data_IF_584319975155
#
_entry.id   IF_584319975155
#
_cell.length_a   1.000
_cell.length_b   1.000
_cell.length_c   1.000
_cell.angle_alpha   90.00
_cell.angle_beta   90.00
_cell.angle_gamma   90.00
#
_symmetry.space_group_name_H-M   'P 1'
#
loop_
_entity.id
_entity.type
_entity.pdbx_description
1 polymer ?
#
# COMPACT_ATOMS: atom_id res chain seq x y z
N UNK A 1 8.99 -24.90 4.15
CA UNK A 1 8.52 -25.11 2.77
C UNK A 1 9.88 -24.05 2.08
N UNK A 2 9.97 -24.42 1.20
CA UNK A 2 11.14 -23.59 0.41
C UNK A 2 10.55 -22.65 -0.28
N UNK A 3 11.30 -21.16 -0.20
CA UNK A 3 11.21 -20.16 -1.10
C UNK A 3 12.03 -19.98 -2.10
N UNK A 4 12.04 -19.17 -3.42
CA UNK A 4 10.77 -19.12 -3.63
C UNK A 4 9.57 -20.32 -4.02
N UNK A 5 8.28 -19.81 -3.93
CA UNK A 5 7.51 -20.88 -4.04
C UNK A 5 6.98 -20.79 -5.46
N UNK A 6 7.08 -21.34 -5.87
CA UNK A 6 6.77 -20.98 -7.73
C UNK A 6 6.28 -23.10 -8.11
N UNK A 7 5.13 -23.44 -7.84
CA UNK A 7 4.49 -23.92 -8.36
C UNK A 7 4.59 -24.34 -9.44
N UNK A 8 4.30 -25.60 -10.13
CA UNK A 8 4.97 -26.27 -11.27
C UNK A 8 3.45 -26.99 -11.39
N UNK A 9 2.26 -26.64 -12.38
CA UNK A 9 1.17 -27.42 -12.83
C UNK A 9 1.09 -27.19 -14.46
N UNK A 10 0.88 -28.59 -14.72
CA UNK A 10 1.02 -28.95 -16.21
C UNK A 10 1.89 -28.91 -16.88
N UNK A 11 3.09 -29.08 -16.61
CA UNK A 11 4.59 -28.47 -16.63
C UNK A 11 5.12 -27.00 -17.28
N UNK A 12 4.00 -25.64 -16.30
CA UNK A 12 4.28 -24.40 -16.35
C UNK A 12 4.53 -23.79 -15.04
N UNK A 13 5.31 -23.12 -15.04
CA UNK A 13 6.13 -22.26 -13.96
C UNK A 13 4.48 -21.42 -13.35
N UNK A 14 4.05 -21.72 -12.29
CA UNK A 14 2.99 -20.57 -12.15
C UNK A 14 3.64 -19.41 -11.59
N UNK A 15 3.11 -17.76 -11.67
CA UNK A 15 3.52 -17.02 -10.79
C UNK A 15 2.19 -16.42 -10.03
N UNK A 16 2.76 -16.83 -8.65
CA UNK A 16 1.94 -17.20 -7.37
C UNK A 16 2.16 -15.20 -7.15
N UNK A 17 2.78 -15.22 -7.28
CA UNK A 17 3.06 -13.64 -6.61
C UNK A 17 1.52 -12.57 -7.65
N UNK A 18 1.61 -12.97 -8.93
CA UNK A 18 0.72 -12.85 -9.96
C UNK A 18 -0.75 -12.83 -9.42
N UNK A 19 -0.82 -14.02 -9.39
CA UNK A 19 -2.50 -14.73 -8.87
C UNK A 19 -2.82 -14.00 -7.57
N UNK A 20 -2.08 -13.89 -6.80
CA UNK A 20 -2.18 -12.92 -5.50
C UNK A 20 -2.85 -11.87 -5.51
N UNK A 21 -1.98 -11.30 -6.68
CA UNK A 21 -2.14 -9.72 -7.10
C UNK A 21 -3.79 -9.24 -7.94
N UNK A 22 -4.10 -10.40 -8.66
CA UNK A 22 -5.27 -10.15 -8.75
C UNK A 22 -6.37 -10.56 -8.02
N UNK A 23 -6.27 -11.56 -6.94
CA UNK A 23 -7.00 -12.41 -5.93
C UNK A 23 -7.81 -11.11 -5.52
N UNK A 24 -6.32 -10.15 -4.82
CA UNK A 24 -6.57 -8.99 -3.93
C UNK A 24 -7.48 -7.80 -4.43
N UNK A 25 -6.97 -7.69 -5.83
CA UNK A 25 -8.03 -6.48 -6.58
C UNK A 25 -9.50 -7.31 -5.97
N UNK A 26 -9.49 -8.41 -6.74
CA UNK A 26 -11.10 -9.09 -6.69
C UNK A 26 -11.99 -9.31 -5.74
N UNK A 27 -11.07 -9.63 -4.41
CA UNK A 27 -11.72 -9.61 -3.07
C UNK A 27 -11.15 -8.12 -2.01
N UNK A 28 -10.48 -7.29 -2.56
CA UNK A 28 -10.97 -5.86 -2.22
C UNK A 28 -12.29 -5.71 -2.61
N UNK A 29 -12.43 -5.37 -4.29
CA UNK A 29 -13.32 -4.75 -4.94
C UNK A 29 -14.57 -5.37 -4.23
N UNK A 30 -15.05 -6.82 -4.45
CA UNK A 30 -15.80 -7.76 -3.40
C UNK A 30 -16.46 -6.84 -2.38
N UNK A 31 -15.53 -7.25 -1.19
CA UNK A 31 -15.04 -6.30 0.04
C UNK A 31 -15.79 -4.98 0.21
N UNK A 32 -15.35 -4.11 -0.75
CA UNK A 32 -15.90 -2.89 -0.58
C UNK A 32 -17.78 -2.23 -1.03
N UNK A 33 -17.59 -3.36 -2.17
CA UNK A 33 -19.46 -3.58 -2.62
C UNK A 33 -20.31 -4.08 -1.36
N UNK A 34 -19.33 -5.05 -0.61
CA UNK A 34 -20.32 -5.41 0.35
C UNK A 34 -20.36 -4.61 1.57
N UNK A 35 -19.22 -3.81 1.87
CA UNK A 35 -19.54 -2.63 2.78
C UNK A 35 -20.48 -1.72 2.53
N UNK A 36 -20.27 -1.15 1.15
CA UNK A 36 -21.47 -0.26 0.37
C UNK A 36 -22.84 -0.42 1.17
N UNK A 37 -22.94 -1.61 0.57
CA UNK A 37 -24.66 -2.28 0.96
C UNK A 37 -24.76 -2.40 1.97
N UNK A 38 -24.15 -2.24 3.09
CA UNK A 38 -24.51 -2.42 4.95
C UNK A 38 -24.24 -1.09 5.19
N UNK A 39 -23.65 -0.06 4.52
CA UNK A 39 -23.32 1.28 5.35
C UNK A 39 -24.68 2.34 4.68
N UNK A 40 -25.00 3.31 5.16
CA UNK A 40 -25.74 4.32 4.29
C UNK A 40 -24.73 5.58 3.67
N UNK A 41 -24.32 4.87 2.75
CA UNK A 41 -23.55 5.57 1.80
C UNK A 41 -24.38 7.20 1.54
N UNK A 42 -23.71 8.52 1.69
CA UNK A 42 -24.68 9.31 1.30
C UNK A 42 -24.21 10.19 -0.03
N UNK A 43 -23.08 9.68 -0.49
CA UNK A 43 -22.08 10.30 -2.08
C UNK A 43 -23.50 9.26 -3.13
N UNK A 44 -23.99 10.14 -4.27
CA UNK A 44 -24.68 9.63 -4.74
C UNK A 44 -23.80 8.70 -6.05
N UNK A 45 -24.33 7.42 -6.63
CA UNK A 45 -23.61 6.29 -7.43
C UNK A 45 -22.83 7.29 -8.40
N UNK A 46 -23.31 8.02 -9.49
CA UNK A 46 -22.31 8.90 -9.90
C UNK A 46 -21.30 9.48 -9.52
N UNK A 47 -21.51 10.79 -8.41
CA UNK A 47 -20.11 11.00 -7.69
C UNK A 47 -19.43 9.56 -7.57
N UNK A 48 -19.87 8.93 -7.18
CA UNK A 48 -19.02 7.56 -6.13
C UNK A 48 -18.00 6.79 -7.47
N UNK A 49 -18.82 6.55 -8.67
CA UNK A 49 -18.21 6.60 -9.80
C UNK A 49 -16.95 7.00 -10.42
N UNK A 50 -17.12 8.52 -10.22
CA UNK A 50 -15.92 9.13 -10.52
C UNK A 50 -14.62 9.16 -9.82
N UNK A 51 -15.10 9.36 -8.11
CA UNK A 51 -14.41 9.02 -6.88
C UNK A 51 -13.29 7.98 -7.30
N UNK A 52 -14.22 6.90 -7.91
CA UNK A 52 -13.51 5.54 -8.24
C UNK A 52 -12.47 5.50 -9.40
N UNK A 53 -12.97 5.93 -10.27
CA UNK A 53 -12.10 6.34 -11.86
C UNK A 53 -10.68 7.31 -10.82
N UNK A 54 -11.22 7.93 -10.91
CA UNK A 54 -10.18 9.22 -10.04
C UNK A 54 -9.08 8.47 -8.96
N UNK A 55 -9.79 7.69 -8.27
CA UNK A 55 -8.56 6.89 -7.71
C UNK A 55 -8.08 5.81 -8.06
N UNK A 56 -8.50 5.08 -8.87
CA UNK A 56 -7.67 4.14 -9.59
C UNK A 56 -6.68 4.75 -11.07
N UNK A 57 -7.44 5.78 -11.29
CA UNK A 57 -5.86 6.75 -12.62
C UNK A 57 -5.19 7.05 -11.60
N UNK A 58 -5.23 7.84 -10.38
CA UNK A 58 -3.91 8.40 -9.77
C UNK A 58 -3.17 7.38 -9.23
N UNK A 59 -4.09 6.22 -8.43
CA UNK A 59 -3.14 5.18 -7.81
C UNK A 59 -2.20 4.48 -9.36
N UNK A 60 -2.92 4.13 -10.33
CA UNK A 60 -1.97 3.96 -11.60
C UNK A 60 -0.71 4.80 -11.99
N UNK A 61 -1.03 6.03 -12.17
CA UNK A 61 0.52 6.96 -11.85
C UNK A 61 1.08 7.05 -10.96
N UNK A 62 0.59 7.33 -9.58
CA UNK A 62 1.46 7.34 -8.77
C UNK A 62 1.84 6.23 -8.50
N UNK A 63 1.53 5.14 -8.48
CA UNK A 63 1.82 3.43 -8.77
C UNK A 63 3.49 3.64 -9.27
N UNK A 64 3.22 3.97 -11.01
CA UNK A 64 4.63 4.02 -11.56
C UNK A 64 5.85 5.16 -11.73
N UNK A 65 5.16 6.09 -10.53
CA UNK A 65 6.01 7.52 -10.71
C UNK A 65 7.14 6.75 -9.85
N UNK A 66 6.43 6.72 -8.55
CA UNK A 66 7.25 6.47 -7.43
C UNK A 66 7.81 4.64 -7.44
N UNK A 67 7.82 4.38 -8.46
CA UNK A 67 8.27 2.86 -9.14
C UNK A 67 9.50 3.55 -9.48
N UNK A 68 9.33 4.36 -10.57
CA UNK A 68 10.68 4.89 -11.85
C UNK A 68 11.85 5.42 -10.99
N UNK A 69 10.99 6.33 -9.84
CA UNK A 69 11.63 7.50 -8.70
C UNK A 69 12.67 6.08 -7.32
N UNK A 70 11.97 4.76 -7.20
CA UNK A 70 13.02 3.97 -6.67
C UNK A 70 14.38 3.09 -7.25
N UNK A 71 14.05 3.40 -8.51
CA UNK A 71 15.17 2.72 -9.10
C UNK A 71 14.76 3.47 -10.63
N UNK A 72 15.60 4.95 -10.34
CA UNK A 72 15.50 5.69 -12.02
C UNK A 72 16.52 4.52 -12.77
N UNK A 73 16.35 4.64 -13.76
CA UNK A 73 16.61 3.92 -15.20
C UNK A 73 16.86 5.80 -15.90
N UNK A 74 18.10 5.71 -16.93
CA UNK A 74 18.50 7.09 -17.17
C UNK A 74 19.12 6.78 -19.00
N UNK A 75 18.87 5.12 -19.19
CA UNK A 75 18.61 4.94 -20.08
C UNK A 75 17.37 4.28 -21.17
N UNK A 76 16.69 5.56 -21.64
CA UNK A 76 15.89 5.11 -22.90
C UNK A 76 16.01 3.83 -24.04
N UNK A 77 16.27 2.56 -23.22
CA UNK A 77 16.08 1.92 -24.49
C UNK A 77 14.46 1.10 -24.37
N UNK A 78 14.50 0.04 -25.45
CA UNK A 78 13.01 -0.75 -25.64
C UNK A 78 13.05 -1.75 -23.81
N UNK A 79 13.53 -1.93 -23.50
CA UNK A 79 14.15 -2.88 -21.83
C UNK A 79 13.96 -1.87 -20.98
N UNK A 80 14.24 -0.65 -20.97
CA UNK A 80 14.17 0.67 -19.74
C UNK A 80 12.66 0.89 -19.89
N UNK A 81 12.06 1.33 -21.03
CA UNK A 81 10.34 1.39 -21.07
C UNK A 81 9.86 0.33 -20.92
N UNK A 82 9.79 -0.78 -20.67
CA UNK A 82 9.26 -2.07 -20.05
C UNK A 82 9.57 -2.51 -18.71
N UNK A 83 10.57 -1.97 -18.13
CA UNK A 83 10.97 -2.04 -16.80
C UNK A 83 10.08 -0.90 -16.17
N UNK A 84 10.19 0.13 -16.34
CA UNK A 84 8.99 1.19 -16.17
C UNK A 84 7.82 0.81 -16.10
N UNK A 85 7.47 0.37 -17.06
CA UNK A 85 6.05 0.08 -17.06
C UNK A 85 5.68 -1.04 -15.89
N UNK A 86 6.50 -2.16 -15.61
CA UNK A 86 6.51 -2.99 -14.76
C UNK A 86 7.07 -2.10 -13.19
N UNK A 87 7.46 -1.44 -13.44
CA UNK A 87 8.17 -0.74 -11.71
C UNK A 87 6.46 -0.26 -11.31
N UNK A 88 6.42 -0.78 -10.02
CA UNK A 88 5.22 -0.50 -9.11
C UNK A 88 5.48 -0.47 -8.24
N UNK A 89 4.96 0.67 -7.21
CA UNK A 89 4.49 0.86 -5.72
C UNK A 89 3.22 0.99 -5.17
N UNK A 90 3.03 0.05 -3.66
CA UNK A 90 1.75 0.48 -3.05
C UNK A 90 1.91 1.77 -2.49
N UNK A 91 2.95 2.43 -1.93
CA UNK A 91 3.06 3.49 -1.52
C UNK A 91 2.48 5.03 -2.75
N UNK A 92 3.58 4.68 -3.91
CA UNK A 92 2.91 5.64 -4.81
C UNK A 92 1.19 5.46 -5.48
N UNK A 93 0.99 4.24 -5.34
CA UNK A 93 -0.73 3.76 -5.85
C UNK A 93 -1.73 4.58 -4.56
N UNK A 94 -1.40 4.00 -3.05
CA UNK A 94 -2.06 5.25 -2.22
C UNK A 94 -2.12 6.22 -1.88
N UNK A 95 -1.23 7.00 -2.15
CA UNK A 95 -1.06 8.68 -2.49
C UNK A 95 -1.38 9.09 -3.51
N UNK A 96 -0.73 8.51 -4.83
CA UNK A 96 -1.50 8.89 -5.60
C UNK A 96 -3.01 8.53 -6.02
N UNK A 97 -3.81 7.53 -5.56
CA UNK A 97 -4.90 7.51 -5.19
C UNK A 97 -5.44 8.27 -4.37
N UNK A 98 -5.18 8.65 -3.72
CA UNK A 98 -5.61 9.85 -2.33
C UNK A 98 -5.64 11.28 -3.42
N UNK A 99 -4.69 11.61 -4.11
CA UNK A 99 -4.57 12.87 -4.62
C UNK A 99 -5.67 12.85 -6.18
N UNK A 100 -5.76 11.44 -6.62
CA UNK A 100 -6.38 10.97 -7.50
C UNK A 100 -8.19 11.55 -7.21
N UNK A 101 -8.31 11.19 -5.84
CA UNK A 101 -9.79 11.30 -5.13
C UNK A 101 -9.95 12.62 -5.11
N UNK A 102 -9.30 13.65 -4.34
CA UNK A 102 -9.21 14.96 -4.21
C UNK A 102 -9.57 15.53 -5.19
N UNK A 103 -9.17 14.98 -6.75
CA UNK A 103 -8.59 15.85 -7.57
C UNK A 103 -10.53 15.80 -8.78
N UNK A 104 -10.84 14.16 -8.44
CA UNK A 104 -12.08 14.31 -8.65
C UNK A 104 -13.10 14.64 -7.73
N UNK A 105 -12.80 14.27 -6.67
CA UNK A 105 -14.30 15.51 -5.48
C UNK A 105 -14.41 17.05 -5.92
N UNK A 106 -13.03 17.66 -6.04
CA UNK A 106 -13.21 18.91 -6.65
C UNK A 106 -13.85 19.43 -8.11
N UNK A 107 -13.03 18.37 -8.60
CA UNK A 107 -14.07 18.82 -10.47
C UNK A 107 -15.86 18.43 -10.15
N UNK A 108 -16.40 17.18 -9.75
CA UNK A 108 -17.53 17.14 -9.37
C UNK A 108 -18.34 17.99 -8.20
N UNK A 109 -17.34 18.58 -7.55
CA UNK A 109 -18.32 19.67 -6.59
C UNK A 109 -18.76 18.62 -5.32
N UNK A 110 -17.97 17.46 -4.82
CA UNK A 110 -18.53 16.76 -3.79
C UNK A 110 -17.10 17.07 -2.76
N UNK A 111 -18.06 17.28 -1.33
CA UNK A 111 -17.64 17.62 -0.16
C UNK A 111 -17.15 16.12 0.87
N UNK A 112 -18.38 15.44 0.79
CA UNK A 112 -18.26 14.40 1.68
C UNK A 112 -17.12 13.25 1.78
N UNK A 113 -17.22 13.10 2.82
CA UNK A 113 -16.00 12.07 2.77
C UNK A 113 -15.95 10.78 2.44
N UNK A 114 -15.06 10.49 1.23
CA UNK A 114 -15.85 8.93 0.91
C UNK A 114 -14.51 8.22 1.19
N UNK A 115 -13.29 8.02 2.00
CA UNK A 115 -12.25 7.31 2.45
C UNK A 115 -12.41 6.53 3.53
N UNK A 116 -13.19 6.44 4.71
CA UNK A 116 -13.78 4.86 5.09
C UNK A 116 -14.04 4.07 4.45
N UNK A 117 -14.90 4.18 3.65
CA UNK A 117 -15.76 2.70 3.04
C UNK A 117 -14.52 1.86 2.28
N UNK A 118 -13.68 2.53 1.70
CA UNK A 118 -12.33 1.79 1.35
C UNK A 118 -10.98 1.47 1.67
N UNK A 119 -11.09 2.07 3.06
CA UNK A 119 -9.97 1.84 4.74
C UNK A 119 -9.83 0.06 4.71
N UNK A 120 -10.75 -0.84 4.33
CA UNK A 120 -11.30 -2.29 5.26
C UNK A 120 -10.57 -3.00 3.82
N UNK A 121 -10.96 -2.44 2.42
CA UNK A 121 -10.86 -3.29 1.54
C UNK A 121 -8.94 -2.85 0.92
N UNK A 122 -8.87 -1.98 1.12
CA UNK A 122 -7.63 -1.38 0.47
C UNK A 122 -6.20 -2.69 1.97
N UNK A 123 -6.86 -2.24 3.15
CA UNK A 123 -5.84 -3.40 3.86
C UNK A 123 -5.75 -4.85 3.57
N UNK A 124 -6.97 -5.21 3.50
CA UNK A 124 -7.40 -6.79 2.59
C UNK A 124 -6.96 -7.04 1.08
N UNK A 125 -6.67 -6.07 0.43
CA UNK A 125 -5.83 -6.05 -0.65
C UNK A 125 -4.33 -6.05 -0.81
N UNK A 126 -3.67 -5.60 0.37
CA UNK A 126 -2.38 -5.23 0.25
C UNK A 126 -2.18 -6.20 0.97
N UNK A 127 -2.71 -7.40 2.32
CA UNK A 127 -2.51 -8.36 2.53
C UNK A 127 -2.35 -9.50 2.19
N UNK A 128 -3.63 -9.68 1.22
CA UNK A 128 -3.32 -10.80 0.07
C UNK A 128 -1.89 -10.50 -1.16
N UNK A 129 -1.60 -9.07 -1.11
CA UNK A 129 -0.62 -8.98 -2.52
C UNK A 129 0.42 -9.21 -1.62
N UNK A 130 0.48 -9.00 -0.25
CA UNK A 130 2.15 -9.07 0.67
C UNK A 130 2.16 -10.84 0.80
N UNK A 131 1.20 -11.76 1.13
CA UNK A 131 1.23 -12.83 0.85
C UNK A 131 2.21 -13.25 -0.37
N UNK A 132 1.55 -12.85 -1.51
CA UNK A 132 2.49 -12.84 -2.95
C UNK A 132 3.92 -12.54 -2.90
N UNK A 133 4.50 -11.55 -2.26
CA UNK A 133 5.65 -10.63 -2.00
C UNK A 133 6.13 -12.23 -0.84
N UNK A 134 5.53 -12.30 -0.18
CA UNK A 134 6.55 -12.95 0.62
C UNK A 134 6.79 -14.83 0.00
N UNK A 135 5.55 -15.49 -0.63
CA UNK A 135 5.67 -16.23 -1.33
C UNK A 135 7.10 -16.40 -2.40
N UNK A 136 6.83 -15.14 -3.04
CA UNK A 136 7.99 -14.73 -4.62
C UNK A 136 9.49 -14.55 -3.29
N UNK A 137 9.46 -14.84 -2.49
CA UNK A 137 10.86 -14.68 -1.79
C UNK A 137 12.28 -13.36 -2.17
N UNK A 138 13.05 -13.88 -3.24
CA UNK A 138 13.92 -12.72 -3.48
C UNK A 138 13.37 -12.46 -4.94
N UNK A 139 12.74 -13.24 -5.83
CA UNK A 139 12.54 -12.88 -6.72
C UNK A 139 11.73 -11.72 -7.14
N UNK A 140 11.46 -10.72 -6.37
CA UNK A 140 10.96 -9.80 -5.83
C UNK A 140 11.37 -8.78 -4.79
N UNK A 141 11.79 -7.52 -5.37
CA UNK A 141 12.48 -6.54 -4.51
C UNK A 141 11.65 -6.27 -3.51
N UNK A 142 11.45 -6.87 -2.17
CA UNK A 142 10.40 -6.96 -1.31
C UNK A 142 11.27 -7.34 -0.06
N UNK A 143 12.30 -7.67 -0.08
CA UNK A 143 13.01 -8.20 0.72
C UNK A 143 13.62 -7.15 2.37
N UNK A 144 14.36 -7.86 2.86
CA UNK A 144 15.32 -7.25 3.50
C UNK A 144 16.98 -7.07 3.71
N UNK A 145 17.29 -6.32 3.95
CA UNK A 145 19.05 -6.38 4.16
C UNK A 145 19.11 -7.79 5.09
N UNK A 146 20.75 -8.27 4.65
CA UNK A 146 21.19 -9.51 5.22
C UNK A 146 20.85 -8.90 6.70
N UNK A 147 20.60 -9.73 7.83
CA UNK A 147 20.68 -10.15 9.31
C UNK A 147 20.92 -11.18 9.88
N UNK A 148 21.61 -10.93 11.15
CA UNK A 148 21.73 -11.90 12.49
C UNK A 148 20.45 -12.13 13.11
N UNK A 149 19.54 -11.14 13.11
CA UNK A 149 18.13 -11.25 13.94
C UNK A 149 17.26 -12.13 14.35
N UNK A 150 16.97 -12.77 15.00
CA UNK A 150 16.06 -14.13 15.64
C UNK A 150 14.70 -14.05 14.43
N UNK A 151 14.73 -13.30 13.89
CA UNK A 151 13.41 -12.98 12.90
C UNK A 151 13.82 -13.45 11.53
N UNK A 152 15.05 -13.09 11.24
CA UNK A 152 15.80 -13.59 10.03
C UNK A 152 15.52 -14.42 9.03
N UNK A 153 15.36 -14.67 8.21
CA UNK A 153 14.91 -15.85 6.94
C UNK A 153 15.33 -16.08 5.47
N UNK A 154 15.98 -17.49 5.62
CA UNK A 154 16.02 -17.57 3.94
C UNK A 154 14.90 -17.91 3.06
N UNK A 155 14.92 -16.03 2.18
CA UNK A 155 14.16 -15.98 1.21
C UNK A 155 14.11 -16.55 -0.39
N UNK A 156 15.40 -17.61 -0.16
CA UNK A 156 15.55 -18.08 -1.46
C UNK A 156 17.31 -17.96 -2.01
N UNK A 157 17.96 -17.58 -1.58
CA UNK A 157 19.40 -16.71 -1.88
C UNK A 157 20.11 -17.02 -0.62
N UNK A 158 19.89 -18.30 -0.20
CA UNK A 158 21.10 -18.77 1.10
C UNK A 158 21.09 -17.76 2.15
N UNK A 159 20.79 -16.34 2.04
CA UNK A 159 21.07 -15.27 3.17
C UNK A 159 20.01 -15.32 4.03
N UNK A 160 20.47 -15.09 5.22
CA UNK A 160 19.34 -14.39 6.18
C UNK A 160 19.04 -13.21 5.86
N UNK A 161 17.98 -13.18 5.34
CA UNK A 161 17.32 -11.84 6.09
C UNK A 161 16.24 -10.80 6.10
N UNK A 162 15.93 -9.84 6.75
CA UNK A 162 14.97 -9.45 7.44
C UNK A 162 13.39 -9.45 6.23
N UNK A 163 12.26 -10.71 6.77
CA UNK A 163 11.32 -10.61 6.19
C UNK A 163 10.16 -9.45 5.62
N UNK A 164 10.55 -8.24 5.15
CA UNK A 164 9.83 -7.50 5.38
C UNK A 164 8.58 -7.89 4.85
N UNK A 165 8.23 -8.65 4.36
CA UNK A 165 6.49 -8.93 3.88
C UNK A 165 6.16 -9.34 5.33
N UNK A 166 6.43 -10.28 5.72
CA UNK A 166 5.94 -10.83 6.93
C UNK A 166 5.61 -9.35 8.03
N UNK A 167 6.54 -8.68 8.21
CA UNK A 167 6.46 -7.52 9.39
C UNK A 167 5.64 -6.47 8.92
N UNK A 168 5.12 -6.48 7.40
CA UNK A 168 3.90 -5.56 7.34
C UNK A 168 2.82 -6.80 7.51
N UNK A 169 2.80 -7.93 6.70
CA UNK A 169 2.03 -9.02 7.49
C UNK A 169 0.85 -8.34 8.74
N UNK A 170 1.68 -8.93 9.78
CA UNK A 170 1.87 -8.60 11.06
C UNK A 170 0.77 -7.14 11.11
N UNK A 171 1.96 -6.10 11.09
CA UNK A 171 1.37 -4.67 10.87
C UNK A 171 0.05 -4.74 10.28
N UNK A 172 -0.50 -4.94 9.51
CA UNK A 172 -1.78 -5.03 8.83
C UNK A 172 -2.90 -5.67 9.62
N UNK A 173 -2.71 -7.06 10.13
CA UNK A 173 -3.50 -7.55 11.02
C UNK A 173 -3.92 -6.77 12.38
N UNK A 174 -2.77 -6.18 12.96
CA UNK A 174 -3.01 -5.24 14.31
C UNK A 174 -4.08 -4.32 13.90
N UNK A 175 -3.59 -3.14 12.62
CA UNK A 175 -3.97 -2.19 12.13
C UNK A 175 -5.13 -2.53 12.39
N UNK A 176 -5.52 -3.41 11.41
CA UNK A 176 -6.75 -3.99 10.94
C UNK A 176 -7.88 -4.00 12.02
N UNK A 177 -7.69 -4.40 13.06
CA UNK A 177 -8.24 -4.83 14.92
C UNK A 177 -7.99 -3.18 15.24
N UNK A 178 -7.14 -2.48 15.40
CA UNK A 178 -7.25 -1.32 15.85
C UNK A 178 -8.37 -0.44 15.45
N UNK A 179 -8.45 -0.58 14.20
CA UNK A 179 -8.97 0.51 13.42
C UNK A 179 -10.64 0.09 13.28
N UNK A 180 -10.98 -1.27 13.54
CA UNK A 180 -12.45 -1.55 13.49
C UNK A 180 -12.73 -1.56 14.69
N UNK A 181 -11.74 -1.30 16.17
CA UNK A 181 -12.27 -0.91 17.19
C UNK A 181 -12.64 0.52 17.13
N UNK A 182 -11.69 1.42 16.47
CA UNK A 182 -11.90 2.73 16.85
C UNK A 182 -13.20 3.20 15.87
N UNK A 183 -13.64 2.51 14.65
CA UNK A 183 -14.84 2.47 13.76
C UNK A 183 -15.92 2.46 14.68
N UNK A 184 -15.97 1.44 15.52
CA UNK A 184 -16.77 1.34 16.60
C UNK A 184 -17.46 2.72 17.71
N UNK A 185 -16.60 3.52 17.66
CA UNK A 185 -16.38 4.59 18.51
C UNK A 185 -17.51 5.65 18.14
N UNK A 186 -18.13 6.07 16.78
CA UNK A 186 -18.63 6.79 16.20
C UNK A 186 -17.59 7.96 16.36
N UNK A 187 -16.49 7.58 15.43
CA UNK A 187 -15.50 9.04 15.33
C UNK A 187 -16.47 9.44 14.08
N UNK A 188 -15.75 10.81 13.66
CA UNK A 188 -16.11 11.53 12.66
C UNK A 188 -15.94 11.12 11.28
N UNK A 189 -17.03 11.27 10.27
CA UNK A 189 -16.27 10.75 9.12
C UNK A 189 -15.19 10.99 8.26
N UNK A 190 -14.52 10.07 7.79
CA UNK A 190 -13.54 10.63 7.18
C UNK A 190 -11.89 10.16 7.46
N UNK A 191 -11.93 9.91 9.46
CA UNK A 191 -11.18 9.98 10.16
C UNK A 191 -10.51 8.66 10.25
N UNK A 192 -10.93 7.30 10.21
CA UNK A 192 -10.80 5.59 9.70
C UNK A 192 -9.69 5.53 8.48
N UNK A 193 -9.81 6.44 7.47
CA UNK A 193 -8.83 6.48 6.27
C UNK A 193 -7.63 7.47 7.06
N UNK A 194 -7.87 8.40 7.31
CA UNK A 194 -6.77 9.18 7.61
C UNK A 194 -5.49 8.84 8.54
N UNK A 195 -6.85 7.73 10.13
CA UNK A 195 -5.72 6.87 10.72
C UNK A 195 -4.81 5.68 9.99
N UNK A 196 -5.53 5.39 8.86
CA UNK A 196 -5.01 4.66 8.03
C UNK A 196 -3.54 4.77 7.52
N UNK A 197 -3.67 5.77 6.74
CA UNK A 197 -2.91 6.56 5.94
C UNK A 197 -1.53 6.75 6.81
N UNK A 198 -2.49 7.88 7.89
CA UNK A 198 -0.95 8.07 8.92
C UNK A 198 -0.16 6.59 9.64
N UNK A 199 -0.59 5.80 9.85
CA UNK A 199 -0.62 4.50 10.53
C UNK A 199 0.93 3.73 9.33
N UNK A 200 0.41 3.65 8.28
CA UNK A 200 0.65 2.64 7.35
C UNK A 200 2.07 3.40 6.63
N UNK A 201 1.81 4.55 6.88
CA UNK A 201 3.11 5.72 5.69
C UNK A 201 4.06 5.85 7.09
N UNK A 202 3.87 6.06 8.03
CA UNK A 202 4.64 6.03 8.65
C UNK A 202 5.97 4.58 9.14
N UNK A 203 4.51 3.38 9.48
CA UNK A 203 5.22 2.02 9.58
C UNK A 203 6.40 1.77 8.57
N UNK A 204 5.99 2.47 6.63
CA UNK A 204 6.65 2.25 5.86
C UNK A 204 8.02 2.86 5.99
N UNK A 205 8.08 4.00 6.55
CA UNK A 205 8.76 4.99 6.49
C UNK A 205 10.23 4.25 7.31
N UNK A 206 9.71 3.27 8.82
CA UNK A 206 11.01 2.89 9.30
C UNK A 206 11.20 1.79 8.97
N UNK A 207 10.28 0.88 8.30
CA UNK A 207 10.84 -0.48 7.35
C UNK A 207 11.65 -0.40 6.17
N UNK A 208 11.38 0.68 5.76
CA UNK A 208 11.88 0.94 4.86
C UNK A 208 13.81 0.86 4.91
N UNK A 209 14.20 1.26 6.34
CA UNK A 209 15.54 1.66 6.62
C UNK A 209 16.47 0.05 6.26
N UNK A 210 15.21 -0.97 6.76
CA UNK A 210 15.59 -2.57 6.32
C UNK A 210 15.65 -3.25 4.86
N UNK A 211 15.20 -2.41 4.21
CA UNK A 211 15.72 -2.66 2.67
C UNK A 211 16.41 -2.56 2.14
N UNK A 212 17.10 -3.15 1.22
CA UNK A 212 18.38 -2.69 0.79
C UNK A 212 18.56 -1.81 -0.33
N UNK A 213 17.89 -0.36 -0.04
CA UNK A 213 17.53 0.55 -1.13
C UNK A 213 19.23 0.84 -1.87
N UNK A 214 19.15 1.07 -3.62
CA UNK A 214 20.30 1.22 -3.67
C UNK A 214 20.40 2.84 -4.33
N UNK A 215 19.10 2.96 -4.62
CA UNK A 215 19.09 4.99 -4.78
C UNK A 215 18.79 5.53 -3.48
N UNK A 216 19.33 6.49 -3.19
CA UNK A 216 18.79 7.30 -1.89
C UNK A 216 19.59 8.90 -2.34
N UNK A 217 18.68 9.74 -1.85
CA UNK A 217 18.42 10.93 -2.08
C UNK A 217 19.29 11.82 -0.07
N UNK A 218 19.98 12.08 -0.19
CA UNK A 218 20.68 12.45 0.91
C UNK A 218 20.20 11.54 2.09
N UNK A 219 20.55 10.18 1.65
CA UNK A 219 20.18 9.15 2.57
C UNK A 219 19.35 8.25 3.03
N UNK A 220 18.06 8.90 2.26
CA UNK A 220 16.66 8.42 2.71
C UNK A 220 15.96 8.09 1.02
N UNK A 221 15.09 6.93 1.22
CA UNK A 221 14.96 6.84 0.20
C UNK A 221 13.85 7.45 -0.39
N UNK A 222 13.27 7.37 -1.93
CA UNK A 222 11.91 7.91 -2.51
C UNK A 222 10.82 7.63 -1.82
N UNK A 223 10.79 6.37 -1.14
CA UNK A 223 9.61 6.06 -0.71
C UNK A 223 9.62 6.74 1.12
N UNK A 224 10.56 7.07 1.53
CA UNK A 224 11.00 7.62 2.51
C UNK A 224 10.11 9.27 2.75
N UNK A 225 11.18 9.68 1.67
CA UNK A 225 10.42 11.37 1.24
C UNK A 225 8.94 11.16 1.03
N UNK A 226 8.30 9.99 -0.08
CA UNK A 226 6.64 10.10 -0.05
C UNK A 226 5.80 10.00 1.21
N UNK A 227 6.87 8.95 2.14
CA UNK A 227 6.04 9.49 3.54
C UNK A 227 6.03 10.23 4.22
N UNK A 228 6.69 10.81 4.28
CA UNK A 228 7.40 12.81 4.72
C UNK A 228 6.06 13.41 4.14
N UNK A 229 5.99 13.20 3.00
CA UNK A 229 5.36 14.12 2.13
C UNK A 229 3.37 14.04 2.66
N UNK A 230 3.04 12.33 2.73
CA UNK A 230 1.90 11.82 3.46
C UNK A 230 1.34 12.43 4.56
N UNK A 231 2.46 12.26 6.26
CA UNK A 231 2.69 12.55 6.80
C UNK A 231 2.42 13.76 7.26
N UNK A 232 3.19 15.02 6.79
CA UNK A 232 2.99 16.29 6.37
C UNK A 232 1.58 16.96 6.06
N UNK A 233 0.96 15.70 4.83
CA UNK A 233 -0.34 16.20 4.57
C UNK A 233 -1.33 15.92 5.71
N UNK A 234 -1.41 15.31 6.37
CA UNK A 234 -2.06 14.64 7.56
C UNK A 234 -1.71 15.82 9.00
N UNK A 235 -1.01 16.76 8.90
CA UNK A 235 -0.09 17.27 9.98
C UNK A 235 -1.06 17.76 11.28
N UNK A 236 -2.44 18.25 10.44
CA UNK A 236 -3.66 18.52 11.48
C UNK A 236 -4.13 17.14 12.47
N UNK A 237 -4.38 16.57 11.21
CA UNK A 237 -4.83 15.58 12.04
C UNK A 237 -3.94 14.46 13.03
N UNK A 238 -2.86 14.46 12.95
CA UNK A 238 -1.82 14.05 13.87
C UNK A 238 -1.20 15.09 14.84
N UNK A 239 -1.40 16.29 14.89
CA UNK A 239 -1.57 17.26 16.06
C UNK A 239 -2.47 17.10 16.71
N UNK A 240 -4.18 17.09 16.41
CA UNK A 240 -5.11 16.51 17.22
C UNK A 240 -5.18 15.92 17.56
N UNK A 241 -4.51 14.62 17.41
CA UNK A 241 -4.37 12.69 17.94
C UNK A 241 -3.50 13.50 19.71
N UNK A 242 -1.93 14.13 19.62
CA UNK A 242 -1.38 14.36 21.14
C UNK A 242 -2.68 15.20 21.37
N UNK A 243 -3.10 16.32 21.30
CA UNK A 243 -3.60 17.75 21.98
C UNK A 243 -4.82 16.51 22.37
N UNK A 244 -5.57 16.00 21.99
CA UNK A 244 -6.63 15.02 22.86
C UNK A 244 -6.16 14.12 23.54
N UNK A 245 -4.90 13.92 23.69
CA UNK A 245 -4.49 13.07 24.80
C UNK A 245 -3.51 13.86 25.85
N UNK A 246 -3.61 15.16 25.81
CA UNK A 246 -3.35 15.97 26.65
C UNK A 246 -3.77 16.69 27.74
N UNK A 247 -5.88 16.44 27.11
CA UNK A 247 -6.44 17.22 27.95
C UNK A 247 -7.03 15.60 28.69
#
# INVERSE_FOLDING_TARGET
>A
MKLPFEPVIFGYEINIHLILEYLAFFLGYRYYVFLRKRTNDTIVSSNRLSIILGAAIGAFLGSRIMGFLENPVFHLDETSILELFNAKTIMGGLFGGLLGVEIAKKIIGERESSGDLFTFPIILGIFIGRIGCFLSGTNEFTYGKQTNFFTGMNLGDNIMRHPIALYELIFLIILFFVLKKLKNRNIKNGLIFQYFMIAYFAFRFFIEFLKPNYFLIFGISSIQILCLICLLYYNKTILNLFVKNAS
#
